data_IF_105267896402
#
_entry.id   IF_105267896402
#
_cell.length_a   1.000
_cell.length_b   1.000
_cell.length_c   1.000
_cell.angle_alpha   90.00
_cell.angle_beta   90.00
_cell.angle_gamma   90.00
#
_symmetry.space_group_name_H-M   'P 1'
#
loop_
_entity.id
_entity.type
_entity.pdbx_description
1 polymer ?
#
# COMPACT_ATOMS: atom_id res chain seq x y z
N UNK A 1 -29.86 -39.27 -34.02
CA UNK A 1 -30.47 -38.58 -32.64
C UNK A 1 -29.42 -38.16 -31.90
N UNK A 2 -28.84 -36.74 -31.74
CA UNK A 2 -28.12 -36.24 -30.89
C UNK A 2 -28.84 -35.91 -29.66
N UNK A 3 -28.33 -36.89 -28.43
CA UNK A 3 -29.11 -35.83 -27.18
C UNK A 3 -27.55 -34.20 -26.86
N UNK A 4 -28.67 -33.38 -27.09
CA UNK A 4 -27.10 -32.24 -26.21
C UNK A 4 -27.46 -31.99 -24.98
N UNK A 5 -26.43 -32.18 -24.50
CA UNK A 5 -26.24 -32.09 -22.92
C UNK A 5 -26.20 -30.49 -22.92
N UNK A 6 -27.49 -30.10 -21.59
CA UNK A 6 -27.72 -28.56 -21.15
C UNK A 6 -26.80 -28.15 -20.22
N UNK A 7 -25.59 -27.28 -20.28
CA UNK A 7 -24.88 -26.85 -19.54
C UNK A 7 -25.59 -25.75 -18.31
N UNK A 8 -25.34 -26.54 -17.14
CA UNK A 8 -25.70 -25.40 -16.07
C UNK A 8 -24.89 -24.27 -15.68
N UNK A 9 -25.78 -23.54 -16.40
CA UNK A 9 -24.72 -22.04 -15.53
C UNK A 9 -24.84 -21.83 -14.40
N UNK A 10 -24.20 -22.15 -13.70
CA UNK A 10 -23.77 -21.63 -11.80
C UNK A 10 -23.76 -20.69 -12.29
N UNK A 11 -25.00 -19.51 -11.75
CA UNK A 11 -25.31 -18.30 -11.14
C UNK A 11 -25.14 -17.57 -9.72
N UNK A 12 -23.63 -17.62 -9.89
CA UNK A 12 -23.02 -16.93 -8.93
C UNK A 12 -23.79 -15.35 -8.53
N UNK A 13 -25.04 -15.87 -7.21
CA UNK A 13 -25.75 -14.84 -6.66
C UNK A 13 -24.87 -13.68 -6.52
N UNK A 14 -25.02 -12.62 -6.35
CA UNK A 14 -24.09 -11.75 -5.61
C UNK A 14 -24.64 -11.59 -3.96
N UNK A 15 -23.57 -11.46 -3.30
CA UNK A 15 -23.93 -11.40 -1.51
C UNK A 15 -24.62 -10.26 -1.40
N UNK A 16 -25.56 -10.66 -0.51
CA UNK A 16 -26.83 -9.64 0.42
C UNK A 16 -25.72 -8.19 1.07
N UNK A 17 -26.93 -7.03 0.28
CA UNK A 17 -25.80 -5.92 0.94
C UNK A 17 -25.53 -5.52 2.41
N UNK A 18 -26.11 -6.53 3.34
CA UNK A 18 -25.42 -6.04 4.57
C UNK A 18 -24.08 -6.81 4.79
N UNK A 19 -23.93 -7.77 3.96
CA UNK A 19 -22.69 -8.93 3.73
C UNK A 19 -20.93 -7.51 3.64
N UNK A 20 -21.86 -6.73 2.39
CA UNK A 20 -20.89 -5.44 2.02
C UNK A 20 -20.63 -4.51 2.35
N UNK A 21 -21.41 -4.22 3.49
CA UNK A 21 -21.41 -3.00 4.45
C UNK A 21 -20.84 -3.58 5.73
N UNK A 22 -20.73 -5.00 6.22
CA UNK A 22 -19.86 -5.69 6.99
C UNK A 22 -18.40 -5.61 6.58
N UNK A 23 -17.84 -6.33 5.17
CA UNK A 23 -16.80 -6.08 4.63
C UNK A 23 -15.81 -5.15 4.45
N UNK A 24 -16.35 -4.28 4.00
CA UNK A 24 -16.07 -2.63 3.79
C UNK A 24 -15.34 -1.92 5.47
N UNK A 25 -16.44 -2.32 6.59
CA UNK A 25 -16.26 -1.68 7.74
C UNK A 25 -14.84 -2.44 8.13
N UNK A 26 -14.70 -3.94 8.12
CA UNK A 26 -13.73 -4.79 8.15
C UNK A 26 -12.39 -4.36 7.11
N UNK A 27 -12.86 -3.94 6.37
CA UNK A 27 -11.58 -3.24 5.32
C UNK A 27 -10.63 -1.87 5.88
N UNK A 28 -11.64 -1.25 5.79
CA UNK A 28 -11.48 0.57 6.67
C UNK A 28 -10.74 0.27 8.20
N UNK A 29 -11.44 -0.78 9.26
CA UNK A 29 -10.84 -0.74 10.32
C UNK A 29 -9.26 -1.70 9.91
N UNK A 30 -9.18 -2.46 9.32
CA UNK A 30 -7.61 -3.30 8.74
C UNK A 30 -6.85 -2.60 7.99
N UNK A 31 -7.24 -1.45 7.54
CA UNK A 31 -6.50 -0.21 6.95
C UNK A 31 -5.86 0.37 8.12
N UNK A 32 -7.05 1.22 8.76
CA UNK A 32 -6.43 2.32 10.08
C UNK A 32 -5.36 0.98 10.75
N UNK A 33 -5.80 0.24 11.11
CA UNK A 33 -4.93 -1.07 12.33
C UNK A 33 -3.73 -1.30 11.37
N UNK A 34 -3.41 -1.17 10.44
CA UNK A 34 -1.84 -1.22 9.64
C UNK A 34 -1.07 0.13 10.05
N UNK A 35 -1.72 0.78 9.49
CA UNK A 35 -2.03 2.57 9.30
C UNK A 35 -1.09 2.84 10.78
N UNK A 36 -1.85 2.51 11.97
CA UNK A 36 -1.15 2.72 13.04
C UNK A 36 0.19 1.98 13.56
N UNK A 37 0.07 1.05 13.27
CA UNK A 37 1.19 -0.14 13.42
C UNK A 37 2.57 0.34 12.53
N UNK A 38 2.09 0.49 11.57
CA UNK A 38 3.98 1.50 11.01
C UNK A 38 3.89 3.08 11.18
N UNK A 39 3.32 3.83 11.82
CA UNK A 39 3.31 4.72 12.81
C UNK A 39 3.94 5.14 14.10
N UNK A 40 3.60 3.53 14.79
CA UNK A 40 3.41 3.00 16.11
C UNK A 40 4.92 3.47 16.74
N UNK A 41 5.64 3.53 16.29
CA UNK A 41 7.21 3.41 16.81
C UNK A 41 7.53 5.20 16.46
N UNK A 42 7.27 5.91 16.06
CA UNK A 42 7.18 7.69 16.15
C UNK A 42 6.25 8.51 17.18
N UNK A 43 7.74 9.04 17.99
CA UNK A 43 7.19 9.70 19.14
C UNK A 43 6.32 10.81 18.69
N UNK A 44 6.34 11.62 17.55
CA UNK A 44 5.39 12.42 17.50
C UNK A 44 4.38 12.11 17.27
N UNK A 45 3.62 10.82 16.55
CA UNK A 45 2.92 10.48 16.57
C UNK A 45 2.17 9.53 17.69
N UNK A 46 2.69 9.24 18.74
CA UNK A 46 2.70 8.50 20.31
C UNK A 46 2.19 9.99 20.96
N UNK A 47 2.12 10.81 20.65
CA UNK A 47 1.84 12.43 21.63
C UNK A 47 0.40 12.93 20.83
N UNK A 48 0.11 12.15 20.21
CA UNK A 48 -1.18 12.51 19.49
C UNK A 48 -2.53 11.97 20.12
N UNK A 49 -3.55 12.87 19.94
CA UNK A 49 -4.60 12.66 20.77
C UNK A 49 -4.91 11.57 19.65
N UNK A 50 -6.24 11.08 20.11
CA UNK A 50 -6.49 9.79 19.57
C UNK A 50 -7.31 10.08 18.11
N UNK A 51 -8.17 11.28 18.44
CA UNK A 51 -8.74 11.97 17.64
C UNK A 51 -7.63 12.17 16.32
N UNK A 52 -6.73 12.77 16.50
CA UNK A 52 -5.44 13.82 15.49
C UNK A 52 -4.94 12.55 15.24
N UNK A 53 -4.70 11.32 15.45
CA UNK A 53 -3.91 10.21 14.99
C UNK A 53 -5.36 9.47 14.03
N UNK A 54 -6.49 9.03 14.35
CA UNK A 54 -7.21 8.56 13.29
C UNK A 54 -7.67 9.86 12.08
N UNK A 55 -7.98 11.04 12.83
CA UNK A 55 -8.08 12.03 11.78
C UNK A 55 -6.64 11.97 10.72
N UNK A 56 -5.48 12.47 11.35
CA UNK A 56 -4.21 11.83 10.17
C UNK A 56 -3.76 10.95 9.52
N UNK A 57 -4.46 9.94 10.06
CA UNK A 57 -4.59 8.38 9.35
C UNK A 57 -5.63 8.60 8.08
N UNK A 58 -6.84 8.60 8.29
CA UNK A 58 -7.96 8.82 7.18
C UNK A 58 -7.30 10.08 6.69
N UNK A 59 -7.04 10.94 6.58
CA UNK A 59 -6.81 11.80 5.53
C UNK A 59 -5.28 11.45 4.21
N UNK A 60 -3.94 10.44 5.16
CA UNK A 60 -3.07 9.82 4.38
C UNK A 60 -4.21 8.62 3.67
N UNK A 61 -4.64 7.89 4.31
CA UNK A 61 -5.23 6.99 3.51
C UNK A 61 -5.92 7.36 2.20
N UNK A 62 -6.82 8.79 2.77
CA UNK A 62 -7.41 9.05 1.44
C UNK A 62 -6.84 9.75 0.18
N UNK A 63 -5.27 10.18 0.74
CA UNK A 63 -4.70 10.68 -0.57
C UNK A 63 -3.67 9.73 -1.49
N UNK A 64 -3.96 8.53 -0.84
CA UNK A 64 -3.51 7.06 -1.41
C UNK A 64 -4.35 6.97 -2.43
N UNK A 65 -5.51 6.53 -1.95
CA UNK A 65 -6.90 6.22 -2.65
C UNK A 65 -7.12 7.07 -4.09
N UNK A 66 -6.52 8.53 -3.87
CA UNK A 66 -6.79 9.31 -4.71
C UNK A 66 -5.84 9.62 -5.97
N UNK A 67 -4.70 8.73 -5.50
CA UNK A 67 -3.68 8.81 -6.37
C UNK A 67 -3.80 7.03 -7.01
N UNK A 68 -4.45 6.51 -6.43
CA UNK A 68 -4.38 5.32 -7.21
C UNK A 68 -5.37 5.68 -8.28
N UNK A 69 -6.95 6.22 -7.88
CA UNK A 69 -8.02 6.41 -9.00
C UNK A 69 -6.93 7.26 -9.99
N UNK A 70 -6.08 7.97 -9.61
CA UNK A 70 -5.58 9.49 -11.11
C UNK A 70 -5.07 8.33 -12.25
N UNK A 71 -4.33 7.18 -11.21
CA UNK A 71 -2.81 6.37 -11.81
C UNK A 71 -3.92 5.80 -12.66
N UNK A 72 -5.11 4.93 -12.43
CA UNK A 72 -5.48 4.07 -13.10
C UNK A 72 -6.73 4.55 -13.82
N UNK A 73 -6.81 6.23 -13.72
CA UNK A 73 -7.87 6.57 -15.38
C UNK A 73 -6.37 7.39 -15.81
N UNK A 74 -5.29 7.55 -15.90
CA UNK A 74 -4.34 7.65 -16.61
C UNK A 74 -3.91 6.55 -17.70
N UNK A 75 -3.60 5.58 -16.88
CA UNK A 75 -2.77 4.41 -17.56
C UNK A 75 -3.78 3.35 -18.03
N UNK A 76 -5.34 3.33 -17.68
CA UNK A 76 -5.86 2.20 -17.93
C UNK A 76 -5.68 1.42 -17.73
N UNK A 77 -4.70 0.53 -16.09
CA UNK A 77 -4.61 -0.56 -16.17
C UNK A 77 -3.66 -0.67 -14.28
N UNK A 78 -4.02 -1.76 -13.87
CA UNK A 78 -3.79 -1.72 -12.71
C UNK A 78 -2.35 -2.62 -12.02
N UNK A 79 -1.80 -2.85 -13.75
CA UNK A 79 -0.41 -3.78 -13.49
C UNK A 79 0.79 -2.95 -13.03
N UNK A 80 1.00 -2.37 -11.84
CA UNK A 80 2.58 -1.80 -11.49
C UNK A 80 3.38 -1.63 -12.76
N UNK A 81 3.65 -2.78 -12.66
CA UNK A 81 4.99 -2.87 -14.25
C UNK A 81 4.75 -2.35 -15.33
N UNK A 82 3.61 -2.49 -15.89
CA UNK A 82 3.22 -1.97 -17.23
C UNK A 82 3.15 0.35 -16.84
N UNK A 83 2.45 0.23 -15.55
CA UNK A 83 2.69 2.06 -15.38
C UNK A 83 4.12 2.38 -15.09
N UNK A 84 4.96 1.64 -14.74
CA UNK A 84 6.13 1.94 -14.26
C UNK A 84 6.90 2.27 -15.55
N UNK A 85 7.08 1.03 -16.54
CA UNK A 85 7.14 1.28 -18.02
C UNK A 85 7.17 2.68 -18.66
N UNK A 86 5.74 2.54 -18.70
CA UNK A 86 5.03 3.81 -19.03
C UNK A 86 5.92 5.29 -18.68
N UNK A 87 5.71 5.37 -17.34
CA UNK A 87 6.39 6.34 -16.43
C UNK A 87 8.13 6.36 -16.82
N UNK A 88 8.83 5.43 -17.75
CA UNK A 88 10.05 5.66 -17.96
C UNK A 88 11.00 4.69 -16.76
N UNK A 89 10.30 4.66 -15.49
CA UNK A 89 10.78 3.59 -14.15
C UNK A 89 11.30 2.21 -14.52
N UNK A 90 12.29 2.26 -15.00
CA UNK A 90 12.94 0.69 -14.76
C UNK A 90 12.24 -0.26 -13.69
N UNK A 91 11.89 -1.50 -14.25
CA UNK A 91 11.81 -2.86 -12.52
C UNK A 91 12.67 -3.75 -13.37
N UNK A 92 13.56 -4.15 -12.00
CA UNK A 92 13.88 -5.55 -12.62
C UNK A 92 14.77 -6.36 -11.18
N UNK A 93 14.76 -7.52 -10.78
CA UNK A 93 15.59 -8.37 -9.80
C UNK A 93 17.13 -7.64 -9.53
N UNK A 94 17.25 -7.54 -8.24
CA UNK A 94 18.66 -7.95 -7.95
C UNK A 94 18.80 -9.29 -6.65
N UNK A 95 19.67 -9.94 -6.84
CA UNK A 95 20.61 -10.92 -6.12
C UNK A 95 21.46 -10.11 -4.86
N UNK A 96 20.82 -9.31 -4.25
CA UNK A 96 21.72 -8.53 -3.28
C UNK A 96 21.16 -8.93 -1.55
N UNK A 97 21.42 -9.80 -0.68
CA UNK A 97 20.66 -10.00 0.90
C UNK A 97 20.23 -8.56 1.82
N UNK A 98 19.14 -7.67 0.99
CA UNK A 98 19.09 -6.73 1.60
C UNK A 98 18.14 -6.77 3.07
N UNK A 99 17.93 -6.35 3.85
CA UNK A 99 16.50 -6.57 5.00
C UNK A 99 15.17 -5.89 4.17
N UNK A 100 15.46 -5.40 3.02
CA UNK A 100 14.47 -4.99 2.37
C UNK A 100 13.73 -5.92 1.45
N UNK A 101 12.67 -5.63 1.01
CA UNK A 101 11.87 -6.22 0.19
C UNK A 101 11.90 -5.61 -1.13
N UNK A 102 11.67 -4.28 -1.24
CA UNK A 102 12.13 -3.31 -2.66
C UNK A 102 12.68 -2.35 -2.11
N UNK A 103 13.21 -1.68 -3.37
CA UNK A 103 13.76 -0.24 -2.90
C UNK A 103 13.45 0.69 -4.30
N UNK A 104 12.60 2.00 -4.18
CA UNK A 104 13.12 3.25 -5.97
C UNK A 104 14.30 3.98 -5.33
N UNK A 105 15.01 3.82 -6.17
CA UNK A 105 16.27 4.20 -6.14
C UNK A 105 16.56 5.69 -7.19
N UNK A 106 15.75 6.59 -6.53
CA UNK A 106 15.68 8.03 -6.96
C UNK A 106 16.76 8.64 -8.27
N UNK A 107 17.74 8.17 -7.69
CA UNK A 107 18.82 8.99 -8.80
C UNK A 107 18.62 8.63 -10.24
N UNK A 108 18.47 7.05 -10.11
CA UNK A 108 18.31 6.28 -11.59
C UNK A 108 17.30 6.02 -11.87
N UNK A 109 15.81 6.36 -11.32
CA UNK A 109 14.41 6.51 -11.88
C UNK A 109 14.26 4.22 -11.86
N UNK A 110 14.62 3.55 -10.80
CA UNK A 110 14.88 2.66 -11.08
C UNK A 110 14.04 1.83 -9.92
N UNK A 111 12.98 0.81 -10.17
CA UNK A 111 12.37 0.15 -8.90
C UNK A 111 13.39 -1.19 -8.80
N UNK A 112 14.01 -1.68 -7.61
CA UNK A 112 14.71 -2.54 -7.60
C UNK A 112 13.76 -3.28 -6.85
N UNK A 113 13.64 -4.80 -6.92
CA UNK A 113 12.88 -5.91 -6.07
C UNK A 113 14.16 -6.93 -5.81
N UNK A 114 14.34 -7.13 -4.71
CA UNK A 114 15.59 -7.82 -3.77
C UNK A 114 14.37 -9.36 -4.27
N UNK A 115 15.07 -10.35 -4.72
CA UNK A 115 14.88 -11.68 -5.29
C UNK A 115 14.73 -12.82 -3.85
N UNK A 116 15.70 -12.84 -3.06
CA UNK A 116 15.68 -13.60 -1.86
C UNK A 116 14.68 -13.30 -0.75
N UNK A 117 14.26 -11.90 -0.99
CA UNK A 117 13.32 -11.88 0.03
C UNK A 117 11.89 -11.89 -0.32
N UNK A 118 11.85 -11.91 -1.82
CA UNK A 118 10.57 -11.62 -2.49
C UNK A 118 10.26 -13.54 -2.45
N UNK A 119 11.11 -14.51 -2.69
CA UNK A 119 10.95 -16.10 -2.51
C UNK A 119 10.99 -16.50 -1.24
N UNK A 120 11.29 -15.95 -0.51
CA UNK A 120 11.42 -16.29 1.04
C UNK A 120 9.45 -15.90 1.11
N UNK A 121 9.05 -14.38 0.67
CA UNK A 121 7.56 -13.84 1.19
C UNK A 121 6.81 -15.21 0.34
N UNK A 122 7.34 -14.99 -0.71
CA UNK A 122 6.29 -16.52 -1.05
C UNK A 122 6.26 -18.02 -0.78
N UNK A 123 7.29 -18.43 -0.28
CA UNK A 123 7.55 -19.55 0.94
C UNK A 123 6.52 -19.57 1.67
N UNK A 124 6.37 -18.21 2.69
CA UNK A 124 5.74 -18.38 3.82
C UNK A 124 4.19 -17.58 3.65
N UNK A 125 4.09 -17.16 2.50
CA UNK A 125 3.00 -16.70 2.82
C UNK A 125 1.73 -17.65 1.88
N UNK A 126 1.32 -18.49 2.75
CA UNK A 126 0.13 -19.60 2.56
C UNK A 126 -1.09 -18.85 2.12
N UNK A 127 -1.44 -18.01 0.57
CA UNK A 127 -2.44 -17.22 0.22
C UNK A 127 -2.18 -17.41 -1.08
N UNK A 128 -3.29 -18.15 -1.62
CA UNK A 128 -2.97 -18.02 -3.03
C UNK A 128 -3.32 -16.58 -3.99
N UNK A 129 -4.22 -15.71 -3.14
CA UNK A 129 -4.62 -14.52 -3.24
C UNK A 129 -3.57 -13.49 -3.35
N UNK A 130 -2.78 -13.72 -2.67
CA UNK A 130 -1.73 -12.82 -1.83
C UNK A 130 -0.31 -13.13 -2.85
N UNK A 131 -0.22 -14.41 -3.26
CA UNK A 131 0.96 -15.09 -3.51
C UNK A 131 1.27 -14.53 -4.99
N UNK A 132 0.37 -14.45 -5.48
CA UNK A 132 0.45 -13.87 -6.89
C UNK A 132 0.71 -11.94 -6.83
N UNK A 133 0.29 -12.15 -6.01
CA UNK A 133 0.32 -10.32 -6.13
C UNK A 133 1.67 -9.81 -4.85
N UNK A 134 2.58 -10.50 -4.43
CA UNK A 134 3.74 -10.10 -3.60
C UNK A 134 4.58 -9.38 -4.42
N UNK A 135 4.71 -9.74 -5.67
CA UNK A 135 5.98 -9.18 -6.62
C UNK A 135 4.83 -7.57 -7.04
N UNK A 136 3.43 -7.75 -7.08
CA UNK A 136 2.65 -5.99 -7.82
C UNK A 136 2.81 -5.54 -6.74
N UNK A 137 2.68 -6.31 -5.36
CA UNK A 137 2.57 -5.29 -4.18
C UNK A 137 3.67 -4.55 -3.73
N UNK A 138 4.84 -5.30 -3.76
CA UNK A 138 6.66 -4.18 -3.86
C UNK A 138 6.47 -3.34 -4.64
N UNK A 139 6.24 -3.91 -6.02
CA UNK A 139 6.33 -2.79 -7.24
C UNK A 139 5.33 -1.43 -7.51
N UNK A 140 4.12 -1.64 -6.83
CA UNK A 140 3.12 -0.58 -6.61
C UNK A 140 3.34 0.07 -5.23
N UNK A 141 3.96 -0.35 -4.64
CA UNK A 141 4.56 0.45 -3.13
C UNK A 141 5.83 1.77 -3.48
N UNK A 142 6.13 0.88 -4.00
CA UNK A 142 7.77 1.58 -5.05
C UNK A 142 7.23 2.52 -5.98
N UNK A 143 6.21 2.35 -7.00
CA UNK A 143 5.49 3.18 -7.71
C UNK A 143 5.04 4.49 -7.04
N UNK A 144 4.56 4.17 -5.99
CA UNK A 144 4.00 5.34 -5.48
C UNK A 144 5.33 6.07 -4.71
N UNK A 145 6.42 5.73 -4.11
CA UNK A 145 7.35 6.72 -4.08
C UNK A 145 7.89 7.77 -4.84
N UNK A 146 7.96 6.70 -6.16
CA UNK A 146 8.37 7.65 -7.32
C UNK A 146 7.15 8.42 -7.71
N UNK A 147 6.26 8.40 -7.42
CA UNK A 147 5.23 9.09 -7.86
C UNK A 147 4.87 10.41 -6.71
N UNK A 148 4.95 10.13 -5.22
CA UNK A 148 5.31 10.95 -4.46
C UNK A 148 6.43 12.32 -4.53
N UNK A 149 7.27 11.66 -5.56
CA UNK A 149 8.94 12.61 -5.78
C UNK A 149 8.46 13.50 -6.79
N UNK A 150 7.91 12.98 -8.14
CA UNK A 150 7.83 13.50 -9.25
C UNK A 150 6.91 14.40 -9.72
N UNK A 151 5.57 13.91 -8.61
CA UNK A 151 4.41 14.27 -9.09
C UNK A 151 3.50 14.87 -7.89
N UNK A 152 3.29 14.15 -6.82
CA UNK A 152 2.43 14.67 -6.07
C UNK A 152 2.95 15.45 -4.78
N UNK A 153 4.29 15.19 -4.54
CA UNK A 153 5.02 16.12 -3.64
C UNK A 153 4.82 15.06 -2.38
N UNK A 154 6.01 15.50 -1.40
CA UNK A 154 6.31 14.75 -0.16
C UNK A 154 5.20 14.75 0.53
N UNK A 155 4.42 13.63 0.77
CA UNK A 155 3.33 13.58 1.75
C UNK A 155 3.59 13.78 3.02
N UNK A 156 4.29 13.01 3.88
CA UNK A 156 4.75 13.55 5.14
C UNK A 156 4.94 15.57 5.45
N UNK A 157 5.37 15.86 4.62
CA UNK A 157 5.58 17.62 4.91
C UNK A 157 4.44 18.39 4.27
N UNK A 158 3.13 17.70 4.39
CA UNK A 158 1.57 17.94 4.13
C UNK A 158 1.34 18.02 5.66
N UNK A 159 1.70 17.25 6.10
CA UNK A 159 1.19 17.07 7.85
C UNK A 159 2.49 17.65 9.11
N UNK A 160 2.17 18.80 9.37
CA UNK A 160 2.80 19.46 10.35
C UNK A 160 2.49 19.57 11.38
N UNK A 161 3.35 19.04 12.76
CA UNK A 161 3.06 18.96 13.56
C UNK A 161 3.84 19.62 14.97
N UNK A 162 3.17 19.77 15.76
CA UNK A 162 3.87 20.82 16.97
C UNK A 162 5.41 20.59 17.65
N UNK A 163 6.27 21.24 17.35
CA UNK A 163 7.22 20.63 17.42
C UNK A 163 7.94 21.38 19.26
N UNK A 164 9.17 21.84 18.82
CA UNK A 164 9.50 22.61 20.32
C UNK A 164 10.05 24.16 20.18
N UNK A 165 9.55 25.00 20.78
CA UNK A 165 9.62 25.88 21.07
C UNK A 165 10.54 26.94 22.07
N UNK A 166 11.51 27.16 21.20
CA UNK A 166 12.09 28.32 22.33
C UNK A 166 12.10 29.63 21.91
N UNK A 167 11.78 30.80 22.61
CA UNK A 167 11.78 32.12 22.38
C UNK A 167 10.70 32.14 20.93
N UNK A 168 11.81 33.14 19.93
CA UNK A 168 11.44 33.40 18.97
C UNK A 168 11.50 32.13 17.67
N UNK A 169 12.13 31.01 18.28
CA UNK A 169 12.39 29.88 17.41
C UNK A 169 11.19 28.84 17.70
N UNK A 170 10.46 28.57 16.32
CA UNK A 170 9.89 26.94 16.34
C UNK A 170 10.46 26.15 15.69
N UNK A 171 10.43 25.12 15.82
CA UNK A 171 10.74 23.84 15.00
C UNK A 171 9.75 22.86 14.82
N UNK A 172 9.15 22.57 13.82
CA UNK A 172 8.10 21.66 13.40
C UNK A 172 8.56 20.16 13.21
N UNK A 173 7.71 19.27 13.86
CA UNK A 173 7.70 18.28 13.59
C UNK A 173 7.02 17.26 12.09
N UNK A 174 7.75 16.65 11.54
CA UNK A 174 6.33 15.66 10.65
C UNK A 174 6.93 14.18 10.98
N UNK A 175 5.93 13.08 10.40
CA UNK A 175 5.81 11.89 10.66
C UNK A 175 6.73 11.12 9.51
N UNK A 176 7.61 10.94 9.24
CA UNK A 176 7.90 10.69 7.53
C UNK A 176 7.14 8.75 7.14
N UNK A 177 7.00 8.22 8.10
CA UNK A 177 5.88 6.90 7.84
C UNK A 177 4.85 7.18 7.52
N UNK A 178 4.08 8.43 7.40
CA UNK A 178 3.04 8.86 6.38
C UNK A 178 3.01 8.97 5.12
N UNK A 179 4.51 8.85 4.41
CA UNK A 179 4.44 8.39 3.27
C UNK A 179 4.62 7.29 2.85
N UNK A 180 4.76 5.97 4.37
CA UNK A 180 4.35 4.48 3.84
C UNK A 180 2.86 4.13 4.24
N UNK A 181 2.28 4.87 4.72
CA UNK A 181 1.23 5.12 5.11
C UNK A 181 0.44 4.96 3.83
N UNK A 182 0.59 6.27 3.23
CA UNK A 182 -0.23 6.65 1.78
C UNK A 182 0.23 5.55 0.18
N UNK A 183 1.69 5.44 0.63
CA UNK A 183 2.13 4.37 -0.25
C UNK A 183 1.48 2.80 -0.52
N UNK A 184 0.89 2.26 1.11
CA UNK A 184 0.37 1.22 1.83
C UNK A 184 -1.00 1.70 1.21
N UNK A 185 -2.09 2.55 0.97
CA UNK A 185 -3.26 2.96 0.72
C UNK A 185 -3.38 3.04 -0.78
N UNK A 186 -2.89 3.53 -1.51
CA UNK A 186 -1.86 3.40 -2.76
C UNK A 186 -2.39 2.35 -3.22
N UNK A 187 -1.40 1.15 -2.91
CA UNK A 187 -1.18 -0.24 -3.05
C UNK A 187 -1.88 -1.06 -3.33
N UNK A 188 -3.06 -0.89 -2.21
CA UNK A 188 -4.20 -1.66 -1.67
C UNK A 188 -5.15 -1.11 -3.30
N UNK A 189 -5.73 -0.08 -3.44
CA UNK A 189 -6.41 0.42 -4.08
C UNK A 189 -5.84 0.41 -5.52
N UNK A 190 -5.05 0.39 -5.74
CA UNK A 190 -4.50 0.08 -7.55
C UNK A 190 -4.44 -1.03 -7.65
N UNK A 191 -4.56 -2.28 -6.61
CA UNK A 191 -4.76 -3.71 -6.71
C UNK A 191 -6.03 -4.04 -6.79
N UNK A 192 -6.66 -3.74 -6.06
CA UNK A 192 -8.00 -3.62 -5.73
C UNK A 192 -8.24 -4.58 -4.59
N UNK A 193 -7.09 -4.50 -3.55
CA UNK A 193 -6.77 -5.29 -2.87
C UNK A 193 -8.11 -5.12 -1.44
N UNK A 194 -9.05 -5.96 -0.87
CA UNK A 194 -9.49 -5.67 -0.12
C UNK A 194 -8.64 -6.33 1.27
N UNK A 195 -8.55 -5.79 2.27
CA UNK A 195 -8.34 -6.04 3.84
C UNK A 195 -8.85 -7.29 4.51
N UNK A 196 -8.86 -8.61 4.14
CA UNK A 196 -9.97 -9.71 4.74
C UNK A 196 -8.86 -9.90 6.15
N UNK A 197 -9.35 -10.48 7.33
CA UNK A 197 -8.35 -10.87 8.24
C UNK A 197 -7.02 -11.37 7.91
N UNK A 198 -7.50 -12.73 6.92
CA UNK A 198 -6.37 -13.85 6.54
C UNK A 198 -5.09 -12.62 5.54
N UNK A 199 -5.55 -11.86 4.76
CA UNK A 199 -4.59 -10.58 4.04
C UNK A 199 -3.78 -9.89 5.12
N UNK A 200 -4.66 -9.39 6.24
CA UNK A 200 -4.13 -8.48 7.01
C UNK A 200 -2.76 -8.87 7.98
N UNK A 201 -2.97 -10.47 8.29
CA UNK A 201 -1.94 -11.11 8.84
C UNK A 201 -0.66 -11.60 7.70
N UNK A 202 -0.92 -11.89 6.63
CA UNK A 202 0.00 -11.16 5.30
C UNK A 202 1.13 -9.82 5.62
N UNK A 203 0.10 -9.06 4.97
CA UNK A 203 0.12 -7.48 4.95
C UNK A 203 0.75 -7.16 6.36
N UNK A 204 0.65 -7.39 7.44
CA UNK A 204 1.32 -7.21 8.40
C UNK A 204 3.03 -8.40 8.89
N UNK A 205 2.94 -9.00 8.37
CA UNK A 205 4.17 -9.84 8.00
C UNK A 205 4.81 -9.18 6.59
N UNK A 206 4.46 -8.82 5.94
CA UNK A 206 5.12 -7.91 4.70
C UNK A 206 5.68 -6.85 5.26
N UNK A 207 4.66 -6.30 6.11
CA UNK A 207 5.40 -4.40 6.48
C UNK A 207 6.57 -4.64 7.77
N UNK A 208 6.25 -5.45 8.32
CA UNK A 208 7.10 -5.87 9.45
C UNK A 208 8.50 -6.32 9.51
N UNK A 209 8.11 -7.20 8.28
CA UNK A 209 9.89 -8.14 7.54
C UNK A 209 11.24 -7.28 6.78
N UNK A 210 10.27 -5.65 6.67
CA UNK A 210 10.51 -4.83 5.99
C UNK A 210 10.42 -4.63 4.72
N UNK A 211 9.51 -4.12 4.07
CA UNK A 211 9.53 -3.67 2.59
C UNK A 211 10.92 -2.45 2.60
#
# INVERSE_FOLDING_TARGET
MIKKRKTTKINLRKPPKVQNEARSAIGERNRITLAYMELARDKTFQRLSEEQKLHTVREVLSIGDEVAGWVLAEYDTNDPRKIASKLGVRVFGEDRGKKKGAEYRKGKNEIVVYRDFHEKLVREIKSAELSDHILKFMVAHELFHYLEISRVGQIYKRFKFNGWRLGPYKKDRYIKGLSDVAAQAFTLSLLGLEISPQVFDYLTYILYTNL
#
